data_IF_172473562919
#
_entry.id   IF_172473562919
#
_cell.length_a   1.000
_cell.length_b   1.000
_cell.length_c   1.000
_cell.angle_alpha   90.00
_cell.angle_beta   90.00
_cell.angle_gamma   90.00
#
_symmetry.space_group_name_H-M   'P 1'
#
loop_
_entity.id
_entity.type
_entity.pdbx_description
1 polymer ?
#
# COMPACT_ATOMS: atom_id res chain seq x y z
N UNK A 1 -13.87 -25.89 61.73
CA UNK A 1 -15.19 -26.81 61.33
C UNK A 1 -15.60 -26.00 60.11
N UNK A 2 -16.10 -26.48 58.79
CA UNK A 2 -16.49 -28.03 58.64
C UNK A 2 -16.28 -27.82 56.77
N UNK A 3 -15.24 -28.38 56.15
CA UNK A 3 -15.21 -29.37 54.94
C UNK A 3 -16.24 -28.52 53.69
N UNK A 4 -15.49 -28.39 52.67
CA UNK A 4 -15.07 -29.00 51.28
C UNK A 4 -16.31 -29.60 50.54
N UNK A 5 -16.05 -29.70 49.09
CA UNK A 5 -17.20 -30.24 47.75
C UNK A 5 -17.69 -28.80 47.04
N UNK A 6 -17.10 -28.40 45.76
CA UNK A 6 -16.10 -28.85 45.39
C UNK A 6 -17.01 -28.99 43.56
N UNK A 7 -16.83 -28.43 42.62
CA UNK A 7 -17.36 -28.72 41.15
C UNK A 7 -16.32 -27.89 40.42
N UNK A 8 -15.46 -29.18 39.32
CA UNK A 8 -14.11 -28.73 38.66
C UNK A 8 -15.35 -27.99 37.52
N UNK A 9 -15.25 -26.93 37.27
CA UNK A 9 -15.59 -25.85 36.16
C UNK A 9 -14.65 -26.34 35.25
N UNK A 10 -14.42 -27.07 34.69
CA UNK A 10 -14.46 -27.25 33.17
C UNK A 10 -12.94 -26.31 32.55
N UNK A 11 -12.00 -26.06 32.24
CA UNK A 11 -11.41 -25.19 31.64
C UNK A 11 -11.66 -25.83 30.06
N UNK A 12 -12.61 -25.65 29.40
CA UNK A 12 -13.00 -25.77 27.45
C UNK A 12 -12.57 -24.10 27.42
N UNK A 13 -10.79 -24.25 27.43
CA UNK A 13 -10.50 -22.92 26.84
C UNK A 13 -10.44 -23.56 25.33
N UNK A 14 -11.55 -23.28 24.31
CA UNK A 14 -11.48 -23.59 23.28
C UNK A 14 -9.98 -23.29 22.35
N UNK A 15 -9.82 -24.94 21.61
CA UNK A 15 -8.88 -24.61 20.93
C UNK A 15 -9.64 -23.91 19.48
N UNK A 16 -9.71 -23.05 19.55
CA UNK A 16 -10.76 -22.56 18.40
C UNK A 16 -9.39 -22.64 17.30
N UNK A 17 -9.18 -23.99 16.45
CA UNK A 17 -8.44 -24.34 15.84
C UNK A 17 -7.76 -23.42 14.50
N UNK A 18 -6.85 -22.71 14.91
CA UNK A 18 -6.41 -21.27 14.00
C UNK A 18 -5.75 -22.26 12.46
N UNK A 19 -6.93 -22.78 12.23
CA UNK A 19 -6.71 -23.56 10.81
C UNK A 19 -6.96 -22.09 9.67
N UNK A 20 -5.79 -21.47 9.40
CA UNK A 20 -5.81 -19.92 8.98
C UNK A 20 -6.81 -19.50 7.81
N UNK A 21 -7.34 -18.83 8.07
CA UNK A 21 -8.10 -18.15 7.11
C UNK A 21 -6.79 -17.49 6.52
N UNK A 22 -5.69 -17.81 5.46
CA UNK A 22 -5.00 -16.88 5.04
C UNK A 22 -5.94 -15.64 4.47
N UNK A 23 -5.90 -14.39 4.44
CA UNK A 23 -6.50 -13.41 3.50
C UNK A 23 -5.56 -13.95 1.81
N UNK A 24 -6.87 -13.69 0.91
CA UNK A 24 -5.68 -13.74 -0.05
C UNK A 24 -4.78 -12.62 -0.66
N UNK A 25 -3.73 -13.36 -1.34
CA UNK A 25 -2.55 -12.51 -1.32
C UNK A 25 -3.49 -11.23 -2.43
N UNK A 26 -2.78 -9.55 -1.95
CA UNK A 26 -3.11 -9.07 -3.16
C UNK A 26 -2.93 -8.90 -4.41
N UNK A 27 -2.90 -8.68 -5.82
CA UNK A 27 -2.16 -8.68 -7.14
C UNK A 27 -2.33 -7.65 -7.57
N UNK A 28 -1.66 -7.46 -8.84
CA UNK A 28 -1.59 -5.85 -9.46
C UNK A 28 -2.94 -5.87 -10.43
N UNK A 29 -3.62 -4.83 -10.08
CA UNK A 29 -4.48 -4.62 -11.25
C UNK A 29 -4.19 -3.22 -11.74
N UNK A 30 -3.95 -3.68 -12.91
CA UNK A 30 -3.37 -2.36 -13.96
C UNK A 30 -4.86 -1.89 -14.21
N UNK A 31 -5.87 -1.98 -14.52
CA UNK A 31 -7.51 -1.74 -14.42
C UNK A 31 -7.81 -0.80 -13.80
N UNK A 32 -7.68 -1.19 -12.41
CA UNK A 32 -7.71 0.13 -11.15
C UNK A 32 -6.76 0.76 -11.40
N UNK A 33 -5.65 1.04 -11.66
CA UNK A 33 -4.51 1.62 -11.27
C UNK A 33 -4.87 2.83 -13.05
N UNK A 34 -5.21 2.45 -14.20
CA UNK A 34 -5.38 3.34 -15.43
C UNK A 34 -6.70 4.04 -14.92
N UNK A 35 -7.93 3.51 -14.57
CA UNK A 35 -8.70 4.13 -14.16
C UNK A 35 -8.65 5.46 -12.60
N UNK A 36 -7.56 5.42 -12.19
CA UNK A 36 -7.28 6.34 -10.98
C UNK A 36 -6.58 7.41 -11.35
N UNK A 37 -5.42 7.21 -12.99
CA UNK A 37 -4.21 7.66 -13.10
C UNK A 37 -4.53 8.25 -14.50
N UNK A 38 -5.27 7.38 -15.69
CA UNK A 38 -4.98 7.59 -17.13
C UNK A 38 -6.30 8.80 -17.39
N UNK A 39 -7.39 8.09 -16.63
CA UNK A 39 -8.76 9.11 -16.87
C UNK A 39 -8.36 10.13 -15.75
N UNK A 40 -7.99 10.39 -14.84
CA UNK A 40 -7.84 11.35 -14.04
C UNK A 40 -6.94 12.47 -15.27
N UNK A 41 -7.14 14.20 -14.74
CA UNK A 41 -7.00 14.89 -15.47
C UNK A 41 -5.65 15.26 -14.67
N UNK A 42 -4.58 15.88 -14.92
CA UNK A 42 -3.40 16.08 -14.68
C UNK A 42 -2.02 15.27 -14.70
N UNK A 43 -2.55 14.28 -14.88
CA UNK A 43 -0.73 13.32 -15.19
C UNK A 43 -0.80 13.52 -16.81
N UNK A 44 -1.39 13.34 -17.75
CA UNK A 44 -1.20 13.35 -19.42
C UNK A 44 -0.70 12.29 -19.77
N UNK A 45 -0.75 11.31 -19.30
CA UNK A 45 0.34 10.08 -19.80
C UNK A 45 -0.50 9.93 -21.58
N UNK A 46 0.55 9.64 -22.99
CA UNK A 46 0.35 9.74 -24.03
C UNK A 46 -0.78 8.89 -24.58
N UNK A 47 -0.74 7.69 -23.70
CA UNK A 47 -1.18 6.03 -23.87
C UNK A 47 -1.53 5.54 -22.54
N UNK A 48 -1.74 4.39 -22.48
CA UNK A 48 -2.25 3.48 -21.52
C UNK A 48 -0.40 2.53 -20.95
N UNK A 49 0.05 1.82 -22.02
CA UNK A 49 1.27 1.59 -21.47
C UNK A 49 2.19 2.87 -21.14
N UNK A 50 2.31 4.05 -21.20
CA UNK A 50 2.86 4.99 -20.39
C UNK A 50 2.67 5.39 -19.54
N UNK A 51 1.61 5.18 -19.05
CA UNK A 51 1.14 5.22 -17.76
C UNK A 51 1.61 3.74 -17.03
N UNK A 52 1.30 2.91 -17.25
CA UNK A 52 1.64 1.46 -16.58
C UNK A 52 2.93 1.52 -16.46
N UNK A 53 3.42 2.03 -17.67
CA UNK A 53 5.29 2.00 -17.10
C UNK A 53 5.98 2.70 -16.33
N UNK A 54 5.63 4.40 -16.09
CA UNK A 54 5.36 5.61 -15.25
C UNK A 54 5.15 4.59 -14.13
N UNK A 55 3.75 4.24 -13.36
CA UNK A 55 3.88 3.19 -12.26
C UNK A 55 4.65 2.32 -11.78
N UNK A 56 4.98 0.85 -12.85
CA UNK A 56 6.21 0.54 -12.47
C UNK A 56 7.27 0.78 -12.07
N UNK A 57 7.87 2.07 -12.48
CA UNK A 57 8.84 3.09 -12.75
C UNK A 57 8.83 3.19 -11.12
N UNK A 58 7.64 3.77 -10.55
CA UNK A 58 7.32 3.91 -9.07
C UNK A 58 7.56 2.47 -7.78
N UNK A 59 6.94 1.67 -8.41
CA UNK A 59 7.36 0.57 -7.94
C UNK A 59 8.59 -0.12 -7.68
N UNK A 60 9.66 0.02 -8.69
CA UNK A 60 11.18 -0.48 -8.83
C UNK A 60 11.60 0.81 -7.61
N UNK A 61 11.30 2.10 -7.83
CA UNK A 61 12.01 3.01 -6.77
C UNK A 61 11.40 2.81 -5.47
N UNK A 62 10.33 2.12 -5.19
CA UNK A 62 10.00 1.75 -3.30
C UNK A 62 10.97 0.63 -3.58
N UNK A 63 10.86 -0.55 -4.24
CA UNK A 63 11.86 -1.54 -4.04
C UNK A 63 13.11 -1.76 -3.88
N UNK A 64 13.80 -0.52 -4.14
CA UNK A 64 15.24 0.18 -4.24
C UNK A 64 14.45 1.35 -2.91
N UNK A 65 14.27 1.02 -2.31
CA UNK A 65 13.92 1.74 -0.56
C UNK A 65 14.23 2.99 -0.97
N UNK A 66 13.96 3.60 -2.26
CA UNK A 66 14.08 5.14 -1.91
C UNK A 66 13.31 5.97 -0.88
N UNK A 67 13.77 6.27 0.23
CA UNK A 67 13.24 7.46 0.67
C UNK A 67 12.01 8.00 -0.01
N UNK A 68 10.84 8.06 1.25
CA UNK A 68 9.32 8.54 0.67
C UNK A 68 9.43 10.41 -0.20
N UNK A 69 10.55 10.86 0.83
CA UNK A 69 10.38 12.37 0.32
C UNK A 69 10.91 12.52 -1.21
N UNK A 70 12.29 11.87 -0.89
CA UNK A 70 12.56 11.89 -2.63
C UNK A 70 12.01 11.12 -4.02
N UNK A 71 11.69 10.49 -3.28
CA UNK A 71 10.12 10.05 -4.44
C UNK A 71 9.00 11.06 -4.84
N UNK A 72 8.32 11.44 -3.89
CA UNK A 72 7.64 12.67 -4.11
C UNK A 72 8.21 13.48 -4.85
N UNK A 73 9.46 14.09 -4.14
CA UNK A 73 9.84 15.26 -5.21
C UNK A 73 10.30 14.93 -6.86
N UNK A 74 10.86 13.53 -6.93
CA UNK A 74 10.43 12.91 -8.12
C UNK A 74 9.41 13.05 -9.29
N UNK A 75 8.66 12.37 -8.28
CA UNK A 75 7.00 12.81 -9.13
C UNK A 75 6.59 14.18 -9.25
N UNK A 76 7.19 14.56 -8.12
CA UNK A 76 6.86 16.17 -8.39
C UNK A 76 7.59 16.99 -10.13
N UNK A 77 8.79 16.46 -9.60
CA UNK A 77 9.54 17.17 -10.90
C UNK A 77 9.41 16.32 -12.44
N UNK A 78 9.23 15.03 -12.70
CA UNK A 78 8.63 14.63 -13.72
C UNK A 78 7.50 14.94 -14.53
N UNK A 79 6.44 15.44 -13.26
CA UNK A 79 4.93 15.86 -13.66
C UNK A 79 5.31 17.43 -13.64
N UNK A 80 6.06 18.33 -13.69
CA UNK A 80 6.51 19.61 -13.64
C UNK A 80 5.40 20.14 -12.58
N UNK A 81 5.24 19.61 -11.02
CA UNK A 81 3.66 20.08 -10.57
C UNK A 81 4.48 20.82 -9.61
N UNK A 82 4.01 21.18 -8.76
CA UNK A 82 4.10 21.79 -7.11
C UNK A 82 3.76 20.92 -5.73
N UNK A 83 2.17 20.11 -6.79
CA UNK A 83 1.20 19.72 -5.65
C UNK A 83 1.71 18.95 -5.42
N UNK A 84 2.13 18.48 -3.67
CA UNK A 84 1.86 17.33 -3.10
C UNK A 84 1.16 16.22 -3.15
N UNK A 85 -0.30 16.49 -3.29
CA UNK A 85 -1.65 15.86 -3.46
C UNK A 85 -1.56 14.90 -5.04
N UNK A 86 -0.95 15.58 -5.86
CA UNK A 86 -0.94 14.94 -7.28
C UNK A 86 -0.02 13.83 -7.01
N UNK A 87 1.52 14.41 -6.41
CA UNK A 87 2.38 13.25 -6.73
C UNK A 87 2.85 11.85 -5.52
N UNK A 88 1.91 12.40 -4.62
CA UNK A 88 1.16 11.10 -3.36
C UNK A 88 0.22 10.34 -3.80
N UNK A 89 -0.76 10.98 -4.59
CA UNK A 89 -1.59 10.43 -4.66
C UNK A 89 -0.95 9.18 -6.12
N UNK A 90 -0.78 10.08 -7.04
CA UNK A 90 0.40 8.49 -8.35
C UNK A 90 1.07 7.87 -7.58
N UNK A 91 1.96 7.84 -6.33
CA UNK A 91 2.46 7.29 -5.72
C UNK A 91 1.49 6.01 -5.11
N UNK A 92 0.74 6.78 -4.44
CA UNK A 92 0.01 5.31 -3.73
C UNK A 92 -1.43 4.59 -4.20
N UNK A 93 -0.98 5.09 -5.62
CA UNK A 93 -2.06 4.37 -6.83
C UNK A 93 -1.33 3.18 -7.29
N UNK A 94 0.47 3.35 -7.46
CA UNK A 94 1.13 3.09 -8.10
C UNK A 94 1.33 1.71 -7.17
N UNK A 95 1.18 1.94 -5.93
CA UNK A 95 1.92 0.60 -5.09
C UNK A 95 0.47 0.27 -4.46
N UNK A 96 -1.17 0.73 -4.26
CA UNK A 96 -1.65 -0.36 -4.18
C UNK A 96 -2.02 -1.23 -5.07
N UNK A 97 -1.86 -0.34 -6.40
CA UNK A 97 -2.87 -1.42 -7.97
C UNK A 97 -2.40 -2.33 -8.34
N UNK A 98 -0.38 -1.67 -8.41
CA UNK A 98 0.90 -2.78 -9.26
C UNK A 98 1.33 -3.25 -8.56
N UNK A 99 2.14 -2.91 -7.33
CA UNK A 99 2.57 -3.58 -6.47
C UNK A 99 1.98 -3.42 -4.99
N UNK A 100 1.61 -4.16 -4.41
CA UNK A 100 0.90 -4.34 -3.11
C UNK A 100 1.81 -5.08 -2.43
N UNK A 101 2.33 -6.08 -3.05
CA UNK A 101 4.07 -6.37 -1.44
C UNK A 101 4.33 -5.36 -0.97
N UNK A 102 4.80 -3.93 -1.88
CA UNK A 102 5.76 -3.40 -1.23
C UNK A 102 4.82 -1.82 -0.59
N UNK A 103 3.76 -2.29 -0.06
CA UNK A 103 2.70 -1.22 0.72
C UNK A 103 3.13 -0.92 2.18
N UNK A 104 3.98 -2.25 2.47
CA UNK A 104 4.38 -1.91 3.85
C UNK A 104 5.72 -1.55 3.72
N UNK A 105 6.75 -1.55 2.55
CA UNK A 105 7.88 -0.55 2.11
C UNK A 105 7.45 0.90 2.16
N UNK A 106 6.67 1.26 1.35
CA UNK A 106 6.25 2.33 0.87
C UNK A 106 5.91 2.88 2.38
N UNK A 107 4.71 2.22 3.29
CA UNK A 107 4.38 3.21 4.83
C UNK A 107 5.67 3.54 5.60
N UNK A 108 6.71 2.44 5.41
CA UNK A 108 7.61 2.65 6.07
C UNK A 108 8.53 3.73 5.89
N UNK A 109 8.52 3.66 4.84
CA UNK A 109 9.45 5.18 4.38
C UNK A 109 8.64 6.48 4.45
N UNK A 110 7.34 6.70 4.76
CA UNK A 110 6.76 7.65 4.69
C UNK A 110 6.64 7.99 5.80
N UNK A 111 7.12 6.79 7.12
CA UNK A 111 6.89 7.50 8.66
C UNK A 111 7.54 8.52 8.55
N UNK A 112 6.65 9.49 9.64
CA UNK A 112 6.81 11.11 10.30
C UNK A 112 7.00 11.80 8.76
N UNK A 113 6.41 11.50 8.20
CA UNK A 113 6.87 12.90 6.37
C UNK A 113 5.42 13.71 6.54
N UNK A 114 5.73 14.76 6.45
CA UNK A 114 5.04 16.05 6.41
C UNK A 114 5.32 16.45 5.06
N UNK A 115 3.82 17.16 4.56
CA UNK A 115 4.26 17.37 3.66
C UNK A 115 4.35 19.29 3.64
N UNK A 116 4.95 19.76 2.93
CA UNK A 116 5.43 20.80 2.67
C UNK A 116 5.09 21.78 1.08
#
# INVERSE_FOLDING_TARGET
MKWLVGVVSAITMGLVSAAGFAAPNAHADEVAYLVNVHVRPGYNFPNAEAALGYGRSVCDRVATTMPYADLVNQVKADFRTTDYYQAGYLINQAVNELCPAQIWQLRQSAAGYTPF
#
